data_IF_403003669186
#
_entry.id   IF_403003669186
#
_cell.length_a   1.000
_cell.length_b   1.000
_cell.length_c   1.000
_cell.angle_alpha   90.00
_cell.angle_beta   90.00
_cell.angle_gamma   90.00
#
_symmetry.space_group_name_H-M   'P 1'
#
loop_
_entity.id
_entity.type
_entity.pdbx_description
1 polymer ?
#
# COMPACT_ATOMS: atom_id res chain seq x y z
N UNK A 1 -20.93 12.36 6.04
CA UNK A 1 -20.76 11.47 4.90
C UNK A 1 -19.35 11.89 4.65
N UNK A 2 -18.25 10.46 4.90
CA UNK A 2 -16.60 10.90 4.74
C UNK A 2 -16.22 11.18 3.12
N UNK A 3 -15.26 12.17 2.64
CA UNK A 3 -15.16 12.31 1.56
C UNK A 3 -14.72 11.43 0.50
N UNK A 4 -15.35 11.02 -0.41
CA UNK A 4 -15.48 10.18 -1.50
C UNK A 4 -13.80 9.18 -1.64
N UNK A 5 -12.84 10.33 -1.73
CA UNK A 5 -11.85 10.45 -1.90
C UNK A 5 -11.13 9.48 -0.38
N UNK A 6 -11.01 9.48 0.94
CA UNK A 6 -10.73 8.90 1.45
C UNK A 6 -10.94 7.50 1.24
N UNK A 7 -12.08 6.95 1.48
CA UNK A 7 -12.69 5.95 1.23
C UNK A 7 -12.22 5.12 -0.43
N UNK A 8 -11.82 5.97 -0.81
CA UNK A 8 -10.68 5.23 -2.13
C UNK A 8 -9.77 5.12 -2.11
N UNK A 9 -8.67 5.96 -0.92
CA UNK A 9 -7.42 5.65 -1.06
C UNK A 9 -7.15 4.31 0.36
N UNK A 10 -8.12 4.64 1.04
CA UNK A 10 -8.17 3.69 2.43
C UNK A 10 -8.15 1.92 1.75
N UNK A 11 -8.97 1.82 0.71
CA UNK A 11 -9.11 0.72 0.12
C UNK A 11 -7.94 0.35 -1.01
N UNK A 12 -7.12 1.09 -1.30
CA UNK A 12 -6.11 1.15 -1.81
C UNK A 12 -5.24 0.71 -1.16
N UNK A 13 -5.00 1.22 -0.18
CA UNK A 13 -3.99 0.79 0.77
C UNK A 13 -4.07 -0.72 1.44
N UNK A 14 -5.36 -0.83 1.92
CA UNK A 14 -5.49 -1.85 1.67
C UNK A 14 -5.33 -3.36 1.14
N UNK A 15 -5.36 -3.36 -0.50
CA UNK A 15 -4.93 -4.01 -1.48
C UNK A 15 -3.18 -3.87 -1.54
N UNK A 16 -2.81 -2.68 -1.43
CA UNK A 16 -1.08 -2.98 -1.04
C UNK A 16 -0.83 -3.76 -0.02
N UNK A 17 -1.20 -3.98 1.22
CA UNK A 17 -0.78 -4.59 2.04
C UNK A 17 -1.46 -5.87 2.16
N UNK A 18 -2.39 -6.30 1.33
CA UNK A 18 -2.53 -7.46 1.11
C UNK A 18 -1.72 -7.99 -0.07
N UNK A 19 -1.25 -7.49 -0.68
CA UNK A 19 -0.30 -7.86 -1.94
C UNK A 19 1.27 -8.37 -1.31
N UNK A 20 1.81 -7.03 -0.03
CA UNK A 20 2.53 -7.39 0.55
C UNK A 20 2.66 -8.39 1.79
N UNK A 21 1.63 -8.88 2.02
CA UNK A 21 1.83 -10.22 3.07
C UNK A 21 1.85 -11.30 2.13
N UNK A 22 1.10 -11.38 1.31
CA UNK A 22 1.01 -12.46 -0.18
C UNK A 22 2.75 -12.60 -0.23
N UNK A 23 3.34 -11.30 -0.91
CA UNK A 23 5.15 -11.56 -1.40
C UNK A 23 5.74 -11.75 -0.56
N UNK A 24 5.31 -11.35 0.99
CA UNK A 24 6.00 -11.57 2.38
C UNK A 24 5.90 -13.44 2.37
N UNK A 25 4.74 -14.15 2.78
CA UNK A 25 4.40 -15.17 2.17
C UNK A 25 4.86 -15.89 0.96
N UNK A 26 5.85 -15.66 0.34
CA UNK A 26 6.64 -16.28 -1.07
C UNK A 26 5.49 -16.82 -1.64
N UNK A 27 4.03 -16.26 -1.61
CA UNK A 27 3.23 -16.85 -2.32
C UNK A 27 3.25 -17.11 -4.21
N UNK A 28 4.10 -15.44 -4.24
CA UNK A 28 4.50 -15.32 -5.80
C UNK A 28 6.17 -15.59 -5.74
N UNK A 29 6.29 -15.52 -7.30
CA UNK A 29 7.85 -16.16 -7.56
C UNK A 29 8.14 -14.69 -7.79
N UNK A 30 7.56 -14.09 -8.29
CA UNK A 30 8.27 -12.42 -8.36
C UNK A 30 7.44 -10.83 -7.88
N UNK A 31 7.56 -10.22 -7.26
CA UNK A 31 7.05 -9.09 -6.93
C UNK A 31 6.06 -8.33 -8.11
N UNK A 32 6.55 -8.33 -9.27
CA UNK A 32 5.85 -8.44 -10.48
C UNK A 32 4.26 -8.99 -10.67
N UNK A 33 4.57 -10.21 -10.44
CA UNK A 33 3.47 -11.15 -10.57
C UNK A 33 2.57 -10.90 -9.31
N UNK A 34 2.83 -10.73 -8.18
CA UNK A 34 2.07 -10.11 -7.22
C UNK A 34 1.20 -8.63 -7.49
N UNK A 35 2.50 -7.68 -8.15
CA UNK A 35 1.46 -6.52 -8.30
C UNK A 35 0.62 -6.59 -9.59
N UNK A 36 0.44 -7.68 -10.58
CA UNK A 36 -0.64 -7.67 -11.06
C UNK A 36 -1.78 -8.45 -10.72
N UNK A 37 -1.51 -9.54 -10.12
CA UNK A 37 -2.48 -10.18 -9.47
C UNK A 37 -3.68 -9.17 -8.31
N UNK A 38 -3.34 -8.31 -7.83
CA UNK A 38 -3.81 -6.97 -7.16
C UNK A 38 -4.15 -5.84 -7.73
N UNK A 39 -3.38 -5.84 -9.12
CA UNK A 39 -3.58 -4.55 -9.87
C UNK A 39 -2.99 -3.53 -9.58
N UNK A 40 -1.85 -3.39 -8.81
CA UNK A 40 -1.15 -2.33 -8.28
C UNK A 40 -0.15 -2.00 -8.78
N UNK A 41 0.45 -1.31 -9.12
CA UNK A 41 1.85 -0.52 -9.80
C UNK A 41 3.30 -1.32 -8.89
N UNK A 42 4.06 -1.96 -9.68
CA UNK A 42 5.17 -2.63 -9.17
C UNK A 42 5.79 -1.58 -8.37
N UNK A 43 5.99 -0.43 -8.77
CA UNK A 43 6.94 0.43 -8.18
C UNK A 43 6.26 0.77 -6.81
N UNK A 44 4.84 1.13 -6.75
CA UNK A 44 4.25 1.33 -5.57
C UNK A 44 4.39 -0.15 -4.47
N UNK A 45 4.63 -1.19 -4.55
CA UNK A 45 4.46 -2.72 -4.16
C UNK A 45 6.31 -1.92 -3.24
N UNK A 46 7.42 -2.10 -4.55
CA UNK A 46 8.60 -2.09 -3.93
C UNK A 46 8.59 -0.96 -2.59
N UNK A 47 8.26 0.54 -3.06
CA UNK A 47 8.64 1.49 -2.25
C UNK A 47 7.95 0.71 -0.43
N UNK A 48 6.73 0.38 -1.26
CA UNK A 48 6.31 -0.58 0.92
C UNK A 48 7.20 -1.35 1.12
N UNK A 49 7.54 -2.63 0.22
CA UNK A 49 9.05 -3.42 0.82
C UNK A 49 9.62 -2.88 1.53
N UNK A 50 10.19 -2.00 0.98
CA UNK A 50 11.13 -0.53 1.10
C UNK A 50 10.76 0.30 2.57
N UNK A 51 9.76 0.03 3.24
CA UNK A 51 9.13 0.84 4.60
C UNK A 51 8.83 1.95 3.91
N UNK A 52 8.73 2.73 2.77
CA UNK A 52 8.06 3.73 2.92
C UNK A 52 6.63 3.80 2.97
N UNK A 53 6.14 4.76 3.72
CA UNK A 53 4.78 5.03 4.00
C UNK A 53 3.65 5.58 3.40
N UNK A 54 2.78 5.39 3.17
CA UNK A 54 1.76 6.38 2.62
C UNK A 54 2.00 7.62 2.77
N UNK A 55 1.54 8.57 1.61
CA UNK A 55 1.82 9.93 1.92
C UNK A 55 0.46 10.53 3.26
N UNK A 56 -0.65 9.66 3.07
CA UNK A 56 -1.78 9.97 3.96
C UNK A 56 -1.24 9.23 5.34
N UNK A 57 -0.42 8.73 5.57
CA UNK A 57 -0.14 8.13 6.91
C UNK A 57 1.51 9.37 7.46
N UNK A 58 1.77 9.73 7.03
CA UNK A 58 2.83 10.80 6.92
C UNK A 58 2.28 12.02 7.38
N UNK A 59 0.89 12.11 6.40
CA UNK A 59 0.71 13.33 7.06
C UNK A 59 -0.22 13.35 8.15
N UNK A 60 -0.08 12.19 8.66
CA UNK A 60 -1.28 11.47 10.18
C UNK A 60 -0.28 11.70 11.17
N UNK A 61 0.95 10.97 11.16
CA UNK A 61 2.44 11.41 11.83
C UNK A 61 2.66 13.04 12.15
N UNK A 62 2.69 13.83 11.01
CA UNK A 62 3.33 14.94 11.63
C UNK A 62 2.21 16.05 12.17
N UNK A 63 1.12 15.31 12.20
CA UNK A 63 -0.45 16.09 12.92
C UNK A 63 -0.14 15.52 14.40
N UNK A 64 0.70 14.82 15.28
CA UNK A 64 1.01 14.37 16.51
C UNK A 64 1.95 15.09 17.03
N UNK A 65 2.85 15.79 15.78
CA UNK A 65 4.36 16.33 16.52
C UNK A 65 3.78 18.11 17.20
N UNK A 66 2.23 18.39 17.64
CA UNK A 66 1.75 20.22 17.99
C UNK A 66 1.39 19.67 19.00
#
# INVERSE_FOLDING_TARGET
MAPPNRVRISLKEGIILLALSAVKSQQFTSISAAAKAYNISKTTLIRRLDGVPSREDFILHNKNLT
#
